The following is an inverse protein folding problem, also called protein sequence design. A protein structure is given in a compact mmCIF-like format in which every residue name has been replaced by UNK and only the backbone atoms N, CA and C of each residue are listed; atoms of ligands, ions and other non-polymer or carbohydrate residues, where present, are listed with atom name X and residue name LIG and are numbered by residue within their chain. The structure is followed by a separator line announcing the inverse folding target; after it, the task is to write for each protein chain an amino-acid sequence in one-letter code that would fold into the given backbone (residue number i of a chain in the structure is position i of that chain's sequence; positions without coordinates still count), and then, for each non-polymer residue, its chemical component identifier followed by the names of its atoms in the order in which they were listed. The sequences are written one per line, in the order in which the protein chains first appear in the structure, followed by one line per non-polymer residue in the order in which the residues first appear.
data_IF_177543881327
#
_entry.id   IF_177543881327
#
_cell.length_a   1.000
_cell.length_b   1.000
_cell.length_c   1.000
_cell.angle_alpha   90.00
_cell.angle_beta   90.00
_cell.angle_gamma   90.00
#
_symmetry.space_group_name_H-M   'P 1'
#
loop_
_entity.id
_entity.type
_entity.pdbx_description
1 polymer ?
#
# COMPACT_ATOMS: atom_id res chain seq x y z
N UNK A 1 -11.92 20.75 17.01
CA UNK A 1 -11.99 20.42 15.43
C UNK A 1 -12.08 18.91 15.21
N UNK A 2 -10.94 18.47 15.09
CA UNK A 2 -10.78 16.93 14.87
C UNK A 2 -11.78 15.96 15.59
N UNK A 3 -12.44 16.04 16.74
CA UNK A 3 -13.18 15.39 17.85
C UNK A 3 -14.28 15.66 17.11
N UNK A 4 -15.00 16.81 15.99
CA UNK A 4 -16.43 16.51 15.29
C UNK A 4 -16.48 15.84 14.13
N UNK A 5 -14.76 15.97 13.57
CA UNK A 5 -14.74 15.56 12.01
C UNK A 5 -14.62 14.17 12.80
N UNK A 6 -14.15 13.37 13.65
CA UNK A 6 -14.17 12.21 13.97
C UNK A 6 -15.84 11.34 14.60
N UNK A 7 -16.46 12.04 15.20
CA UNK A 7 -17.65 11.54 15.26
C UNK A 7 -18.58 11.91 14.56
N UNK A 8 -18.85 12.71 13.36
CA UNK A 8 -19.90 12.57 12.36
C UNK A 8 -19.49 11.76 11.50
N UNK A 9 -18.05 11.19 10.89
CA UNK A 9 -17.83 10.11 9.90
C UNK A 9 -18.05 8.85 10.65
N UNK A 10 -17.61 8.66 11.96
CA UNK A 10 -17.88 7.06 12.63
C UNK A 10 -19.12 7.56 13.09
N UNK A 11 -20.39 8.00 13.48
CA UNK A 11 -21.47 8.35 14.04
C UNK A 11 -20.98 7.97 15.49
N UNK A 12 -20.07 8.48 16.57
CA UNK A 12 -19.89 7.53 17.49
C UNK A 12 -20.10 9.38 18.20
N UNK A 13 -20.55 9.40 19.59
CA UNK A 13 -20.99 10.57 20.46
C UNK A 13 -19.66 11.14 20.63
N UNK A 14 -19.84 12.69 20.39
CA UNK A 14 -18.57 13.46 20.90
C UNK A 14 -17.90 13.38 22.20
N UNK A 15 -18.33 13.08 22.47
CA UNK A 15 -18.02 12.84 24.28
C UNK A 15 -16.91 11.38 24.41
N UNK A 16 -17.31 10.47 23.94
CA UNK A 16 -16.94 9.20 23.47
C UNK A 16 -15.63 9.10 22.92
N UNK A 17 -15.78 10.30 21.70
CA UNK A 17 -14.82 10.31 20.92
C UNK A 17 -13.73 10.72 21.97
N UNK A 18 -13.98 12.24 22.26
CA UNK A 18 -12.87 12.60 23.08
C UNK A 18 -12.32 11.90 24.13
N UNK A 19 -12.75 11.26 24.83
CA UNK A 19 -12.62 10.60 25.87
C UNK A 19 -11.51 9.34 25.52
N UNK A 20 -11.76 8.95 24.38
CA UNK A 20 -10.67 7.73 23.75
C UNK A 20 -9.27 8.48 23.30
N UNK A 21 -9.58 9.23 22.86
CA UNK A 21 -8.47 10.46 22.48
C UNK A 21 -7.67 10.62 23.83
N UNK A 22 -8.44 11.03 24.66
CA UNK A 22 -7.46 11.49 25.93
C UNK A 22 -6.61 9.93 26.46
N UNK A 23 -7.69 9.16 26.59
CA UNK A 23 -6.39 7.97 26.82
C UNK A 23 -5.43 7.41 25.91
N UNK A 24 -5.55 7.61 24.71
CA UNK A 24 -4.56 7.41 23.91
C UNK A 24 -3.49 8.31 23.85
N UNK A 25 -3.61 9.66 24.18
CA UNK A 25 -2.52 10.54 24.65
C UNK A 25 -1.82 10.09 25.35
N UNK A 26 -2.85 9.49 26.91
CA UNK A 26 -2.06 9.00 28.17
C UNK A 26 -1.37 7.75 28.01
N UNK A 27 -1.07 7.28 26.48
CA UNK A 27 -0.61 6.17 25.79
C UNK A 27 -1.13 4.57 26.47
N UNK A 28 -2.56 5.05 26.73
CA UNK A 28 -3.51 3.73 27.00
C UNK A 28 -3.56 2.47 25.50
N UNK A 29 -3.53 1.21 25.58
CA UNK A 29 -3.56 0.51 24.44
C UNK A 29 -5.18 0.23 24.17
N UNK A 30 -5.59 0.01 22.85
CA UNK A 30 -6.94 -0.32 23.03
C UNK A 30 -7.43 -1.11 23.58
N UNK A 31 -7.04 -2.98 23.88
CA UNK A 31 -7.33 -3.68 24.21
C UNK A 31 -7.41 -3.20 26.51
N UNK A 32 -6.13 -1.85 26.74
CA UNK A 32 -6.54 -1.26 27.92
C UNK A 32 -7.76 -0.68 27.99
N UNK A 33 -7.86 0.23 27.03
CA UNK A 33 -9.08 0.85 26.80
C UNK A 33 -10.82 0.42 26.64
N UNK A 34 -10.80 -0.76 25.55
CA UNK A 34 -12.09 -2.01 25.36
C UNK A 34 -12.38 -2.54 26.72
N UNK A 35 -11.24 -2.89 27.48
CA UNK A 35 -11.62 -3.43 28.69
C UNK A 35 -11.65 -3.25 29.80
N UNK A 36 -10.78 -1.96 30.09
CA UNK A 36 -11.15 -1.32 31.56
C UNK A 36 -11.46 -0.15 31.51
N UNK A 37 -11.96 0.70 30.66
CA UNK A 37 -12.48 1.99 30.59
C UNK A 37 -13.45 2.17 29.93
N UNK A 38 -14.42 1.25 29.68
CA UNK A 38 -15.74 0.99 29.41
C UNK A 38 -16.45 2.25 29.57
N UNK A 39 -16.99 2.47 30.68
CA UNK A 39 -17.53 3.82 31.32
C UNK A 39 -17.03 5.14 31.14
N UNK A 40 -15.55 5.55 30.31
CA UNK A 40 -15.27 6.49 30.25
C UNK A 40 -15.29 6.87 28.48
N UNK A 41 -15.20 5.42 27.35
CA UNK A 41 -15.75 5.75 26.31
C UNK A 41 -17.09 5.39 26.20
N UNK A 42 -17.91 5.00 27.15
CA UNK A 42 -19.59 4.64 26.75
C UNK A 42 -19.46 2.99 26.39
N UNK A 43 -18.70 2.23 26.42
CA UNK A 43 -18.63 0.72 25.59
C UNK A 43 -18.63 0.58 24.70
N UNK A 44 -17.36 1.54 24.01
CA UNK A 44 -16.74 1.33 22.68
C UNK A 44 -16.20 -0.22 22.91
N UNK A 45 -16.17 -0.93 21.48
CA UNK A 45 -15.52 -1.85 21.21
C UNK A 45 -13.44 -1.40 20.89
N UNK A 46 -12.93 -2.72 20.50
CA UNK A 46 -11.95 -2.52 20.02
C UNK A 46 -11.62 -2.32 18.97
N UNK A 47 -12.68 -2.36 17.70
CA UNK A 47 -12.80 -1.81 16.29
C UNK A 47 -13.10 -0.54 16.47
N UNK A 48 -13.99 0.09 16.83
CA UNK A 48 -14.81 1.45 17.39
C UNK A 48 -13.22 2.38 17.49
N UNK A 49 -12.59 1.64 19.41
CA UNK A 49 -11.75 2.31 19.28
C UNK A 49 -9.84 2.28 18.78
N UNK A 50 -10.34 1.28 17.73
CA UNK A 50 -9.15 1.14 16.55
C UNK A 50 -8.82 2.13 15.49
N UNK A 51 -10.70 2.60 14.84
CA UNK A 51 -11.27 3.47 14.27
C UNK A 51 -10.56 4.80 14.75
N UNK A 52 -11.49 5.37 15.78
CA UNK A 52 -10.81 6.73 16.31
C UNK A 52 -9.62 6.74 16.35
N UNK A 53 -8.59 5.81 16.80
CA UNK A 53 -7.24 6.04 16.51
C UNK A 53 -6.65 6.08 15.82
N UNK A 54 -6.54 5.87 14.10
CA UNK A 54 -6.37 5.42 12.94
C UNK A 54 -6.66 7.43 12.33
N UNK A 55 -7.95 7.79 12.63
CA UNK A 55 -8.59 8.75 12.18
C UNK A 55 -7.58 9.62 12.93
N UNK A 56 -7.73 9.97 14.06
CA UNK A 56 -6.96 10.91 14.89
C UNK A 56 -5.55 11.02 14.10
N UNK A 57 -4.81 10.17 14.16
CA UNK A 57 -3.40 10.06 13.35
C UNK A 57 -3.25 10.56 11.90
N UNK A 58 -4.64 10.12 11.01
CA UNK A 58 -4.55 10.76 10.04
C UNK A 58 -4.37 12.18 10.50
N UNK A 59 -5.79 12.70 11.15
CA UNK A 59 -6.14 14.00 11.28
C UNK A 59 -5.16 14.77 11.89
N UNK A 60 -3.88 14.70 13.11
CA UNK A 60 -3.46 15.24 13.14
C UNK A 60 -1.74 15.68 12.55
N UNK A 61 -2.04 14.67 11.58
CA UNK A 61 -0.71 15.01 10.14
C UNK A 61 -1.21 15.85 9.21
N UNK A 62 -2.46 16.48 9.06
CA UNK A 62 -3.15 17.27 8.30
C UNK A 62 -2.87 18.67 9.43
N UNK A 63 -3.15 18.38 10.29
CA UNK A 63 -3.36 19.64 11.47
C UNK A 63 -1.67 20.13 11.28
N UNK A 64 -0.59 19.25 11.71
CA UNK A 64 0.90 19.25 11.31
C UNK A 64 1.50 20.28 10.34
N UNK A 65 0.64 19.67 9.21
CA UNK A 65 1.18 20.53 7.89
C UNK A 65 0.88 21.23 7.38
N UNK A 66 -0.72 21.56 7.99
CA UNK A 66 -1.17 22.76 7.95
C UNK A 66 -0.86 23.69 8.54
N UNK A 67 -0.68 23.70 10.03
CA UNK A 67 0.57 24.47 10.99
C UNK A 67 2.12 24.95 9.88
N UNK A 68 2.59 23.30 9.06
CA UNK A 68 4.16 24.03 8.24
C UNK A 68 3.46 25.02 6.95
N UNK A 69 2.13 24.83 6.34
CA UNK A 69 2.06 25.49 5.08
C UNK A 69 1.82 27.23 5.46
N UNK A 70 1.05 26.99 6.75
CA UNK A 70 0.40 28.27 7.08
C UNK A 70 2.26 29.18 7.68
N UNK A 71 3.04 29.18 8.09
CA UNK A 71 4.63 29.00 8.85
C UNK A 71 4.56 29.64 7.42
N UNK A 72 4.97 29.01 6.09
CA UNK A 72 5.68 29.16 4.94
C UNK A 72 5.04 29.88 3.82
N UNK A 73 3.80 30.44 4.05
CA UNK A 73 3.44 31.33 3.41
C UNK A 73 3.22 32.94 4.24
N UNK A 74 3.07 33.00 5.35
CA UNK A 74 3.71 33.89 6.06
C UNK A 74 5.16 34.51 6.67
N UNK A 75 5.95 33.56 5.86
CA UNK A 75 7.34 33.96 5.96
C UNK A 75 7.96 34.49 4.84
N UNK A 76 6.70 34.39 3.62
CA UNK A 76 6.82 35.10 2.10
C UNK A 76 5.72 36.27 2.29
N UNK A 77 5.14 36.61 3.51
CA UNK A 77 4.53 37.74 3.32
C UNK A 77 3.16 38.09 2.10
N UNK A 78 2.46 36.74 2.35
CA UNK A 78 1.31 36.54 1.15
C UNK A 78 0.38 35.88 1.92
N UNK A 79 0.23 35.97 3.39
CA UNK A 79 -1.24 35.18 4.01
C UNK A 79 -1.89 36.25 4.55
N UNK A 80 -2.90 36.37 3.88
CA UNK A 80 -3.65 37.22 3.64
C UNK A 80 -4.69 36.38 4.49
N UNK A 81 -6.14 37.20 5.29
CA UNK A 81 -6.68 36.85 6.31
C UNK A 81 -8.28 35.79 6.04
N UNK A 82 -8.31 35.66 4.05
CA UNK A 82 -8.89 35.12 3.82
C UNK A 82 -8.41 33.69 3.10
N UNK A 83 -7.30 33.47 2.93
CA UNK A 83 -6.12 32.47 2.61
C UNK A 83 -6.03 31.78 4.19
N UNK A 84 -5.64 32.19 5.13
CA UNK A 84 -5.72 31.87 6.42
C UNK A 84 -6.60 31.15 6.87
N UNK A 85 -8.16 31.72 7.15
CA UNK A 85 -9.31 31.03 7.20
C UNK A 85 -9.48 29.85 6.23
N UNK A 86 -9.47 30.31 4.72
CA UNK A 86 -9.60 28.85 4.02
C UNK A 86 -8.87 27.18 4.36
N UNK A 87 -7.73 27.66 4.64
CA UNK A 87 -6.51 26.81 5.40
C UNK A 87 -6.98 26.34 6.46
N UNK A 88 -7.22 27.20 7.10
CA UNK A 88 -8.01 26.38 8.47
C UNK A 88 -9.03 26.05 8.79
N UNK A 89 -9.72 26.02 7.64
CA UNK A 89 -11.02 25.44 7.58
C UNK A 89 -10.87 23.88 6.61
N UNK A 90 -9.58 23.70 5.94
CA UNK A 90 -9.30 22.61 5.03
C UNK A 90 -8.95 21.42 5.65
N UNK A 91 -9.89 20.40 6.07
CA UNK A 91 -8.90 19.10 6.47
C UNK A 91 -8.33 18.16 5.63
N UNK A 92 -9.07 18.25 4.45
CA UNK A 92 -8.83 17.33 3.46
C UNK A 92 -6.75 17.66 2.68
N UNK A 93 -5.97 16.55 2.90
CA UNK A 93 -4.69 16.56 2.84
C UNK A 93 -4.42 16.89 1.41
N UNK A 94 -5.05 16.55 0.82
CA UNK A 94 -4.69 17.09 -1.01
C UNK A 94 -5.44 18.16 -1.29
N UNK A 95 -6.27 18.77 -0.72
CA UNK A 95 -7.17 19.91 -1.33
C UNK A 95 -6.04 21.38 -0.03
N UNK A 96 -5.35 20.49 0.79
CA UNK A 96 -4.42 21.57 1.66
C UNK A 96 -3.09 21.61 0.54
N UNK A 97 -2.91 20.90 -0.13
CA UNK A 97 -1.82 21.17 -0.86
C UNK A 97 -2.12 21.84 -2.15
N UNK A 98 -3.09 21.15 -2.51
CA UNK A 98 -3.50 22.46 -3.58
C UNK A 98 -3.62 23.69 -3.67
N UNK A 99 -4.09 24.17 -2.25
CA UNK A 99 -4.18 25.63 -1.65
C UNK A 99 -2.37 26.19 -1.40
N UNK A 100 -1.91 25.21 -1.39
CA UNK A 100 -0.56 25.51 -0.90
C UNK A 100 0.30 25.69 -2.29
N UNK A 101 0.37 24.95 -3.39
CA UNK A 101 0.91 24.75 -4.59
C UNK A 101 1.58 26.49 -4.91
N UNK A 102 0.60 26.76 -5.45
CA UNK A 102 1.41 28.43 -5.93
C UNK A 102 1.83 28.89 -4.85
N UNK A 103 2.32 28.74 -3.25
CA UNK A 103 3.15 29.34 -2.53
C UNK A 103 4.12 28.65 -2.38
N UNK A 104 4.01 27.30 -2.63
CA UNK A 104 5.35 26.11 -2.59
C UNK A 104 6.71 27.13 -3.00
N UNK A 105 7.95 27.17 -2.33
CA UNK A 105 9.00 27.53 -3.13
C UNK A 105 9.43 26.76 -4.55
N UNK A 106 9.50 27.25 -5.51
CA UNK A 106 10.04 26.81 -6.62
C UNK A 106 11.76 26.72 -7.21
N UNK A 107 12.03 25.56 -7.98
CA UNK A 107 12.97 25.28 -8.67
C UNK A 107 12.95 26.48 -9.56
N UNK A 108 14.35 26.70 -10.25
CA UNK A 108 14.19 27.45 -11.26
C UNK A 108 13.16 26.70 -12.93
N UNK A 109 12.09 26.97 -12.55
CA UNK A 109 11.51 26.54 -13.77
C UNK A 109 11.43 27.16 -15.40
N UNK A 110 10.51 27.03 -16.29
CA UNK A 110 10.34 27.44 -17.43
C UNK A 110 9.35 29.07 -17.35
N UNK A 111 8.70 29.11 -16.18
CA UNK A 111 7.81 30.03 -15.87
C UNK A 111 8.32 30.61 -14.90
N UNK A 112 9.19 30.73 -13.89
CA UNK A 112 10.09 31.35 -13.15
C UNK A 112 11.36 32.00 -13.99
N UNK A 113 12.02 31.32 -15.03
CA UNK A 113 12.89 31.93 -15.84
C UNK A 113 12.09 33.34 -16.83
N UNK A 114 10.56 32.35 -17.55
CA UNK A 114 10.00 33.45 -18.03
C UNK A 114 9.66 35.41 -17.48
N UNK A 115 9.52 34.77 -15.63
CA UNK A 115 9.16 36.16 -14.73
C UNK A 115 10.28 36.77 -15.01
N UNK A 116 11.68 35.97 -14.88
CA UNK A 116 12.75 36.57 -14.67
C UNK A 116 13.09 37.20 -15.92
N UNK A 117 12.97 36.92 -16.49
CA UNK A 117 12.38 38.01 -18.41
C UNK A 117 11.56 39.19 -18.34
N UNK A 118 10.81 39.38 -17.17
CA UNK A 118 9.71 40.56 -17.44
C UNK A 118 8.37 40.20 -18.28
N UNK A 119 8.24 39.05 -18.12
CA UNK A 119 7.26 38.73 -19.32
C UNK A 119 6.06 38.18 -18.98
N UNK A 120 5.63 38.30 -17.34
CA UNK A 120 4.60 38.06 -16.41
C UNK A 120 3.38 39.16 -16.95
N UNK A 121 3.26 40.22 -17.43
CA UNK A 121 2.57 41.17 -18.00
C UNK A 121 2.10 41.11 -19.64
N UNK A 122 2.51 40.36 -20.53
CA UNK A 122 2.38 39.63 -21.71
C UNK A 122 1.71 38.11 -21.35
N UNK A 123 1.89 37.96 -20.36
CA UNK A 123 1.23 36.54 -19.73
C UNK A 123 -0.28 37.01 -19.42
N UNK A 124 -0.20 38.07 -18.67
CA UNK A 124 -1.72 38.93 -18.31
C UNK A 124 -2.25 39.27 -19.37
N UNK A 125 -1.74 39.66 -20.27
CA UNK A 125 -2.38 40.32 -21.45
C UNK A 125 -3.24 39.10 -22.37
N UNK A 126 -2.12 38.35 -22.42
CA UNK A 126 -2.81 36.78 -23.15
C UNK A 126 -3.75 36.12 -22.39
N UNK A 127 -3.85 35.59 -21.12
CA UNK A 127 -4.90 35.48 -20.43
C UNK A 127 -6.23 36.11 -20.47
N UNK A 128 -6.32 37.27 -20.34
CA UNK A 128 -7.30 37.95 -20.27
C UNK A 128 -8.34 37.79 -21.75
N UNK A 129 -7.64 37.60 -22.73
CA UNK A 129 -7.76 37.42 -24.19
C UNK A 129 -8.69 38.39 -24.95
N UNK A 130 -8.08 39.42 -24.35
CA UNK A 130 -8.92 40.72 -24.95
C UNK A 130 -8.43 41.38 -26.15
N UNK A 131 -6.96 40.93 -25.97
CA UNK A 131 -6.15 41.65 -27.06
C UNK A 131 -6.29 40.56 -28.64
N UNK A 132 -6.23 41.99 -29.59
CA UNK A 132 -6.38 40.59 -30.71
C UNK A 132 -5.59 40.43 -32.12
N UNK A 133 -4.52 41.26 -31.17
CA UNK A 133 -3.00 41.49 -32.02
C UNK A 133 -2.15 40.95 -30.88
N UNK A 134 -1.86 40.01 -30.61
CA UNK A 134 -0.89 39.90 -29.42
C UNK A 134 0.41 39.41 -30.14
N UNK A 135 0.45 39.49 -31.56
CA UNK A 135 1.67 39.35 -31.79
C UNK A 135 2.31 40.73 -31.69
N UNK A 136 1.82 41.29 -32.66
CA UNK A 136 2.57 42.85 -32.06
C UNK A 136 2.56 43.30 -30.81
N UNK A 137 1.90 43.02 -29.91
CA UNK A 137 2.12 43.21 -28.58
C UNK A 137 3.18 42.61 -27.96
N UNK A 138 3.75 41.51 -28.40
CA UNK A 138 4.72 40.80 -27.92
C UNK A 138 6.43 41.86 -28.67
N UNK A 139 6.15 42.12 -29.29
CA UNK A 139 6.93 42.90 -29.90
C UNK A 139 7.44 43.90 -28.66
N UNK A 140 7.08 44.50 -27.87
CA UNK A 140 7.31 45.51 -26.58
C UNK A 140 7.87 44.68 -25.53
N UNK A 141 7.63 43.58 -25.28
CA UNK A 141 8.49 42.55 -24.58
C UNK A 141 9.71 41.64 -25.10
N UNK A 142 10.28 42.39 -26.05
CA UNK A 142 11.77 41.62 -27.07
C UNK A 142 13.06 42.79 -25.95
N UNK A 143 14.15 41.98 -25.84
CA UNK A 143 15.27 41.98 -25.57
C UNK A 143 16.47 41.05 -26.31
N UNK A 144 17.66 41.79 -25.61
CA UNK A 144 18.62 40.34 -26.21
C UNK A 144 18.43 39.23 -25.76
N UNK A 145 18.16 38.92 -24.53
CA UNK A 145 17.30 37.31 -23.73
C UNK A 145 16.17 36.99 -24.58
N UNK A 146 15.60 37.85 -25.02
CA UNK A 146 14.27 37.37 -26.03
C UNK A 146 14.00 38.48 -27.28
N UNK A 147 14.90 37.53 -28.10
CA UNK A 147 15.53 38.19 -29.57
C UNK A 147 14.19 38.07 -30.80
N UNK A 148 13.09 36.71 -30.46
CA UNK A 148 11.88 37.02 -31.51
C UNK A 148 10.77 37.12 -30.14
N UNK A 149 9.72 37.05 -31.11
CA UNK A 149 8.52 37.29 -30.54
C UNK A 149 7.66 36.03 -30.62
N UNK A 150 8.44 34.99 -30.93
CA UNK A 150 7.28 33.68 -30.58
C UNK A 150 8.23 33.21 -29.24
N UNK A 151 9.63 33.21 -28.86
CA UNK A 151 10.28 33.33 -27.72
C UNK A 151 9.23 33.96 -26.19
N UNK A 152 9.20 35.21 -26.39
CA UNK A 152 8.33 35.69 -25.98
C UNK A 152 7.14 35.45 -25.40
N UNK A 153 6.61 35.31 -26.51
CA UNK A 153 4.98 34.28 -26.58
C UNK A 153 5.44 32.56 -25.55
N UNK A 154 5.69 32.36 -25.89
CA UNK A 154 6.32 31.01 -25.51
C UNK A 154 6.85 30.98 -24.12
N UNK A 155 7.84 32.04 -23.58
CA UNK A 155 7.51 32.41 -22.25
C UNK A 155 6.21 32.83 -21.49
N UNK A 156 5.42 33.63 -22.26
CA UNK A 156 4.07 33.94 -21.84
C UNK A 156 3.55 32.76 -21.40
N UNK A 157 3.31 31.49 -22.47
CA UNK A 157 3.09 30.73 -22.08
C UNK A 157 3.24 29.39 -21.41
N UNK A 158 4.75 29.46 -21.02
CA UNK A 158 4.84 28.68 -19.85
C UNK A 158 4.50 29.53 -18.49
N UNK A 159 4.03 31.00 -18.62
CA UNK A 159 3.53 31.38 -16.97
C UNK A 159 2.61 31.15 -17.03
N UNK A 160 1.58 30.98 -18.21
CA UNK A 160 0.35 30.27 -17.96
C UNK A 160 -0.10 29.06 -18.05
N UNK A 161 1.04 28.07 -18.79
CA UNK A 161 0.95 26.50 -18.22
C UNK A 161 1.05 26.58 -16.39
N UNK A 162 1.66 26.96 -16.04
CA UNK A 162 1.71 27.03 -14.82
C UNK A 162 0.63 27.23 -13.75
N UNK A 163 0.32 28.62 -14.24
CA UNK A 163 -1.27 28.90 -13.86
C UNK A 163 -2.25 28.09 -13.14
N UNK A 164 -2.74 27.83 -14.76
CA UNK A 164 -3.39 26.47 -15.18
C UNK A 164 -3.26 24.77 -14.46
N UNK A 165 -1.77 24.82 -14.17
CA UNK A 165 -1.92 23.61 -13.23
C UNK A 165 -1.68 23.74 -11.66
N UNK A 166 -1.78 24.69 -11.51
CA UNK A 166 -1.67 25.24 -10.18
C UNK A 166 -3.42 25.98 -9.86
N UNK A 167 -4.49 26.00 -11.09
CA UNK A 167 -5.82 26.11 -10.66
C UNK A 167 -6.93 25.11 -9.56
N UNK A 168 -6.83 25.36 -8.65
CA UNK A 168 -7.70 24.58 -7.90
C UNK A 168 -9.03 23.60 -8.55
N UNK A 169 -9.41 24.67 -9.17
CA UNK A 169 -11.00 24.18 -9.93
C UNK A 169 -10.44 23.02 -11.27
N UNK A 170 -9.65 23.38 -11.63
CA UNK A 170 -8.89 22.46 -13.08
C UNK A 170 -8.37 21.25 -12.31
N UNK A 171 -7.62 21.33 -11.20
CA UNK A 171 -6.96 20.08 -10.85
C UNK A 171 -8.02 19.19 -10.17
N UNK A 172 -9.22 19.84 -9.15
CA UNK A 172 -10.01 18.92 -9.35
C UNK A 172 -11.04 18.21 -10.26
N UNK A 173 -11.64 19.08 -11.34
CA UNK A 173 -11.82 18.47 -12.66
C UNK A 173 -11.19 17.16 -13.04
N UNK A 174 -9.98 17.31 -13.20
CA UNK A 174 -8.71 16.07 -13.78
C UNK A 174 -8.71 15.35 -12.71
N UNK A 175 -8.25 15.64 -12.12
CA UNK A 175 -8.72 14.65 -10.68
C UNK A 175 -9.81 13.80 -10.58
N UNK A 176 -10.70 14.35 -10.83
CA UNK A 176 -12.16 13.13 -10.76
C UNK A 176 -12.21 12.92 -12.03
N UNK A 177 -12.16 13.34 -13.27
CA UNK A 177 -11.73 12.54 -14.40
C UNK A 177 -11.00 11.46 -14.42
N UNK A 178 -9.88 11.23 -14.18
CA UNK A 178 -8.71 10.48 -13.66
C UNK A 178 -9.25 9.17 -12.68
N UNK A 179 -10.27 9.78 -11.65
CA UNK A 179 -10.82 8.53 -10.21
C UNK A 179 -12.09 8.40 -11.31
N UNK A 180 -12.72 8.36 -12.26
CA UNK A 180 -13.55 8.35 -13.21
C UNK A 180 -13.36 7.26 -14.03
N UNK A 181 -12.90 7.46 -14.95
CA UNK A 181 -12.40 7.16 -16.77
C UNK A 181 -10.98 6.94 -16.63
N UNK A 182 -10.27 7.20 -15.75
CA UNK A 182 -8.48 6.50 -16.29
C UNK A 182 -8.76 5.17 -16.75
N UNK A 183 -7.88 4.84 -17.24
CA UNK A 183 -7.28 3.53 -17.42
C UNK A 183 -5.81 3.43 -17.02
N UNK A 184 -5.91 2.19 -16.50
CA UNK A 184 -4.47 1.79 -16.21
C UNK A 184 -3.73 0.88 -17.62
N UNK A 185 -2.83 1.24 -17.67
CA UNK A 185 -1.67 0.27 -18.96
C UNK A 185 -0.51 0.15 -18.60
N UNK A 186 -0.25 -1.03 -19.04
CA UNK A 186 1.16 -1.69 -18.63
C UNK A 186 1.78 -2.47 -20.06
N UNK A 187 2.78 -2.18 -19.98
CA UNK A 187 3.84 -2.43 -21.26
C UNK A 187 5.09 -2.94 -20.74
N UNK A 188 5.50 -4.11 -21.45
CA UNK A 188 6.97 -4.70 -21.33
C UNK A 188 8.25 -3.68 -21.71
N UNK A 189 8.93 -3.49 -20.33
CA UNK A 189 10.41 -2.74 -21.09
C UNK A 189 11.40 -3.46 -22.08
N UNK A 190 11.41 -2.92 -22.99
CA UNK A 190 12.27 -3.71 -24.23
C UNK A 190 13.31 -4.65 -23.69
N UNK A 191 13.48 -5.52 -24.18
CA UNK A 191 14.76 -6.46 -23.93
C UNK A 191 15.02 -7.26 -22.27
N UNK A 192 13.60 -7.47 -21.81
CA UNK A 192 13.19 -7.74 -20.73
C UNK A 192 12.29 -9.34 -20.38
N UNK A 193 12.20 -9.36 -22.02
CA UNK A 193 11.32 -11.08 -22.12
C UNK A 193 11.28 -11.93 -21.86
N UNK A 194 12.65 -12.27 -21.49
CA UNK A 194 13.08 -13.94 -20.42
C UNK A 194 13.10 -13.93 -19.12
N UNK A 195 13.64 -12.85 -18.55
CA UNK A 195 12.97 -11.91 -17.05
C UNK A 195 12.07 -11.79 -16.01
N UNK A 196 11.39 -11.60 -17.09
CA UNK A 196 9.95 -10.89 -16.89
C UNK A 196 8.91 -11.83 -17.12
N UNK A 197 9.27 -13.16 -17.34
CA UNK A 197 7.93 -14.35 -17.88
C UNK A 197 7.31 -14.23 -16.92
N UNK A 198 7.43 -13.97 -15.46
CA UNK A 198 6.06 -13.87 -14.62
C UNK A 198 5.11 -12.84 -14.50
N UNK A 199 5.88 -11.98 -15.41
CA UNK A 199 4.80 -10.62 -15.13
C UNK A 199 4.01 -10.59 -17.23
N UNK A 200 4.31 -11.72 -17.56
CA UNK A 200 3.64 -12.20 -19.32
C UNK A 200 2.06 -11.82 -19.42
N UNK A 201 1.48 -11.68 -18.85
CA UNK A 201 -0.16 -11.78 -18.21
C UNK A 201 -0.52 -9.93 -18.89
N UNK A 202 0.92 -8.92 -18.36
CA UNK A 202 0.63 -7.67 -18.23
C UNK A 202 1.46 -6.97 -19.75
N UNK A 203 2.22 -7.50 -20.32
CA UNK A 203 3.40 -7.58 -21.28
C UNK A 203 2.73 -6.17 -22.01
N UNK A 204 1.17 -6.59 -22.83
CA UNK A 204 0.66 -5.52 -23.23
C UNK A 204 -0.83 -5.46 -22.66
N UNK A 205 -0.82 -4.98 -21.35
CA UNK A 205 -3.00 -4.74 -20.95
C UNK A 205 -2.74 -3.51 -20.46
N UNK A 206 -4.23 -3.60 -20.49
CA UNK A 206 -5.27 -2.04 -20.48
C UNK A 206 -6.74 -2.54 -19.55
N UNK A 207 -6.84 -1.96 -18.70
CA UNK A 207 -8.20 -1.75 -18.68
C UNK A 207 -8.33 -0.60 -17.54
N UNK A 208 -10.06 -0.32 -17.02
CA UNK A 208 -10.40 0.71 -16.12
C UNK A 208 -10.07 1.03 -15.13
N UNK A 209 -9.17 1.97 -14.36
CA UNK A 209 -8.77 1.50 -13.33
C UNK A 209 -9.31 1.32 -12.07
N UNK A 210 -10.80 2.53 -12.12
CA UNK A 210 -11.66 1.99 -11.14
C UNK A 210 -11.77 0.66 -11.12
N UNK A 211 -12.03 -0.47 -11.90
CA UNK A 211 -12.90 -1.98 -11.60
C UNK A 211 -11.26 -2.74 -12.05
N UNK A 212 -10.14 -2.03 -11.35
CA UNK A 212 -9.10 -2.96 -11.26
C UNK A 212 -8.93 -3.79 -10.20
N UNK A 213 -8.89 -5.23 -9.83
CA UNK A 213 -8.73 -6.02 -9.02
C UNK A 213 -7.29 -5.77 -8.05
N UNK A 214 -7.86 -5.32 -6.93
CA UNK A 214 -5.90 -5.13 -5.95
C UNK A 214 -5.10 -5.92 -6.84
N UNK A 215 -5.13 -7.37 -6.35
CA UNK A 215 -4.31 -8.02 -6.58
C UNK A 215 -3.53 -8.25 -8.45
N UNK A 216 -4.27 -7.25 -9.21
CA UNK A 216 -3.67 -7.10 -10.35
C UNK A 216 -2.53 -6.08 -10.93
N UNK A 217 -3.53 -4.99 -9.64
CA UNK A 217 -2.82 -3.51 -9.68
C UNK A 217 -1.44 -3.84 -8.99
N UNK A 218 -1.37 -4.84 -7.73
CA UNK A 218 -0.15 -5.09 -7.04
C UNK A 218 0.75 -5.65 -7.97
N UNK A 219 0.53 -6.62 -8.91
CA UNK A 219 1.17 -7.39 -9.88
C UNK A 219 2.08 -6.34 -10.45
N UNK A 220 0.90 -5.71 -11.78
CA UNK A 220 1.82 -4.48 -12.40
C UNK A 220 2.91 -3.83 -11.93
N UNK A 221 2.42 -3.06 -10.44
CA UNK A 221 3.18 -2.12 -9.85
C UNK A 221 4.63 -2.97 -9.40
N UNK A 222 4.32 -4.30 -9.01
CA UNK A 222 5.31 -4.71 -9.05
C UNK A 222 6.61 -5.01 -10.17
N UNK A 223 5.84 -5.57 -11.16
CA UNK A 223 6.70 -5.66 -11.68
C UNK A 223 7.20 -4.70 -12.56
N UNK A 224 6.46 -2.94 -12.19
CA UNK A 224 7.15 -1.85 -12.18
C UNK A 224 8.61 -1.41 -11.77
N UNK A 225 8.09 -1.51 -10.36
CA UNK A 225 9.21 -1.87 -9.36
C UNK A 225 10.39 -2.69 -9.79
N UNK A 226 10.35 -3.78 -10.18
CA UNK A 226 11.39 -4.68 -10.64
C UNK A 226 12.22 -4.44 -11.81
N UNK A 227 11.66 -3.30 -12.62
CA UNK A 227 12.12 -2.11 -14.01
C UNK A 227 11.44 -3.62 -14.98
N UNK A 228 10.59 -4.29 -14.61
CA UNK A 228 10.21 -5.00 -15.86
C UNK A 228 9.18 -4.37 -17.05
N UNK A 229 8.71 -3.85 -15.90
CA UNK A 229 6.79 -3.43 -16.74
C UNK A 229 6.75 -1.63 -16.67
N UNK A 230 6.61 -1.16 -17.83
CA UNK A 230 6.36 0.60 -17.94
C UNK A 230 4.71 0.79 -17.45
N UNK A 231 4.19 0.86 -16.38
CA UNK A 231 2.59 1.17 -16.27
C UNK A 231 2.38 3.03 -16.60
N UNK A 232 1.25 3.32 -16.94
CA UNK A 232 0.93 4.81 -16.93
C UNK A 232 -0.57 4.46 -16.82
N UNK A 233 -1.17 5.71 -16.13
CA UNK A 233 -2.27 5.73 -15.56
C UNK A 233 -2.95 7.28 -16.47
N UNK A 234 -4.02 7.11 -16.85
CA UNK A 234 -4.23 8.04 -18.09
C UNK A 234 -6.04 7.94 -17.82
N UNK A 235 -6.91 9.35 -18.01
CA UNK A 235 -7.70 9.21 -19.07
C UNK A 235 -7.64 9.70 -20.56
N UNK A 236 -8.55 9.57 -21.67
CA UNK A 236 -8.62 10.45 -22.68
C UNK A 236 -7.90 11.88 -22.68
N UNK A 237 -7.30 11.88 -23.62
CA UNK A 237 -6.34 13.49 -23.35
C UNK A 237 -7.38 14.39 -24.13
N UNK A 238 -8.01 14.29 -24.64
CA UNK A 238 -8.87 15.26 -25.89
C UNK A 238 -9.94 15.72 -24.62
N UNK A 239 -10.69 14.30 -23.67
CA UNK A 239 -11.30 15.39 -22.58
C UNK A 239 -11.14 16.28 -21.99
N UNK A 240 -9.67 15.23 -21.22
CA UNK A 240 -9.14 16.69 -20.44
C UNK A 240 -8.90 18.17 -20.69
N UNK A 241 -8.27 18.32 -21.60
CA UNK A 241 -8.02 19.06 -22.99
C UNK A 241 -9.49 19.67 -22.82
N UNK A 242 -11.12 19.79 -23.39
CA UNK A 242 -12.13 20.21 -23.34
C UNK A 242 -12.68 20.41 -21.97
N UNK A 243 -12.30 20.02 -21.12
CA UNK A 243 -12.69 20.44 -19.68
C UNK A 243 -11.88 21.03 -19.19
N UNK A 244 -10.47 21.92 -19.59
CA UNK A 244 -9.51 23.03 -18.87
C UNK A 244 -9.82 24.02 -20.50
N UNK A 245 -10.02 23.66 -21.40
CA UNK A 245 -10.63 24.85 -22.60
C UNK A 245 -11.40 25.31 -21.64
N UNK A 246 -12.82 24.72 -21.16
CA UNK A 246 -13.92 25.05 -20.94
C UNK A 246 -13.78 26.32 -19.60
N UNK A 247 -12.79 26.33 -19.09
CA UNK A 247 -12.55 26.98 -18.10
C UNK A 247 -11.67 28.28 -18.50
N UNK A 248 -10.41 28.01 -19.31
CA UNK A 248 -8.81 28.68 -19.77
C UNK A 248 -9.44 29.36 -20.97
N UNK A 249 -10.22 29.02 -21.96
CA UNK A 249 -10.34 29.22 -23.33
C UNK A 249 -11.51 30.12 -23.29
N UNK A 250 -11.66 31.75 -23.53
CA UNK A 250 -12.52 32.29 -23.52
C UNK A 250 -13.23 32.88 -24.84
N UNK A 251 -12.41 32.68 -25.97
CA UNK A 251 -12.45 33.86 -27.43
C UNK A 251 -12.26 32.88 -28.39
N UNK A 252 -12.20 33.70 -29.66
CA UNK A 252 -11.62 33.25 -30.70
C UNK A 252 -10.92 33.89 -31.64
N UNK A 253 -9.74 34.06 -30.86
CA UNK A 253 -8.16 35.47 -31.33
C UNK A 253 -7.58 35.07 -31.21
N UNK A 254 -6.33 35.72 -31.66
CA UNK A 254 -4.64 35.22 -30.82
C UNK A 254 -4.37 35.06 -30.07
N UNK A 255 -4.94 35.36 -29.06
CA UNK A 255 -4.86 35.34 -27.03
C UNK A 255 -5.49 34.08 -26.83
N UNK A 256 -6.54 33.76 -27.83
CA UNK A 256 -7.18 32.72 -26.83
C UNK A 256 -6.57 31.64 -27.81
N UNK A 257 -6.18 31.26 -28.58
CA UNK A 257 -4.80 30.48 -29.41
C UNK A 257 -3.45 30.34 -28.48
N UNK A 258 -2.86 31.06 -28.21
CA UNK A 258 -1.67 31.42 -27.07
C UNK A 258 -2.50 30.44 -25.53
N UNK A 259 -3.30 30.52 -25.17
CA UNK A 259 -3.78 30.43 -24.39
C UNK A 259 -4.50 28.41 -24.26
N UNK A 260 -4.53 28.31 -25.40
CA UNK A 260 -5.45 26.83 -25.80
C UNK A 260 -4.04 26.46 -25.85
N UNK A 261 -2.73 26.85 -26.75
CA UNK A 261 -1.71 25.89 -26.50
C UNK A 261 -0.96 25.89 -24.92
N UNK A 262 -1.10 27.06 -24.43
CA UNK A 262 -0.83 26.93 -22.73
C UNK A 262 -1.08 25.59 -22.26
N UNK A 263 -2.76 25.67 -22.27
CA UNK A 263 -3.75 24.41 -21.51
C UNK A 263 -2.95 23.23 -21.78
N UNK A 264 -2.60 23.25 -23.40
CA UNK A 264 -2.49 21.57 -23.83
C UNK A 264 -0.86 21.59 -23.08
N UNK A 265 0.02 22.53 -22.98
CA UNK A 265 1.32 22.58 -22.41
C UNK A 265 1.29 21.70 -21.03
N UNK A 266 0.27 23.05 -20.58
CA UNK A 266 -0.17 22.37 -18.98
C UNK A 266 -0.36 21.13 -18.36
N UNK A 267 -1.50 20.84 -19.41
CA UNK A 267 -2.13 19.38 -19.48
C UNK A 267 -0.53 17.79 -19.51
N UNK A 268 0.02 18.36 -20.29
CA UNK A 268 1.12 16.99 -21.22
C UNK A 268 1.82 17.09 -20.05
N UNK A 269 2.23 17.83 -19.62
CA UNK A 269 3.45 18.37 -18.77
C UNK A 269 3.62 18.77 -17.14
N UNK A 270 2.53 19.22 -17.21
CA UNK A 270 2.79 19.84 -15.64
C UNK A 270 1.52 19.07 -14.52
N UNK A 271 0.07 19.23 -15.06
CA UNK A 271 -1.23 18.72 -14.79
C UNK A 271 -1.43 17.51 -14.97
N UNK A 272 -1.45 16.39 -15.96
CA UNK A 272 -1.86 15.31 -16.33
C UNK A 272 -0.62 14.84 -15.74
N UNK A 273 0.40 14.81 -15.52
CA UNK A 273 1.26 13.54 -14.83
C UNK A 273 1.42 14.36 -13.23
N UNK A 274 1.08 15.27 -12.61
CA UNK A 274 0.84 15.85 -11.66
C UNK A 274 -0.59 14.92 -10.73
N UNK A 275 -1.59 14.48 -11.58
CA UNK A 275 -2.19 14.21 -11.21
C UNK A 275 -2.76 12.55 -11.37
N UNK A 276 -1.89 11.98 -12.42
CA UNK A 276 -1.60 10.60 -12.88
C UNK A 276 -0.91 10.33 -11.35
N UNK A 277 0.06 10.81 -10.62
CA UNK A 277 0.99 9.99 -9.89
C UNK A 277 -0.18 10.21 -8.16
N UNK A 278 -0.51 11.65 -8.07
CA UNK A 278 -1.64 11.51 -7.09
C UNK A 278 -2.74 10.25 -6.98
N UNK A 279 -3.51 10.13 -8.52
CA UNK A 279 -4.35 9.19 -8.56
C UNK A 279 -4.19 7.68 -8.49
N UNK A 280 -2.79 7.34 -8.79
CA UNK A 280 -1.71 5.86 -8.79
C UNK A 280 -1.52 6.02 -7.42
N UNK A 281 -1.22 7.04 -6.53
CA UNK A 281 -0.96 6.28 -5.27
C UNK A 281 -2.64 6.46 -4.33
N UNK A 282 -3.12 6.73 -4.69
CA UNK A 282 -4.49 6.37 -4.04
C UNK A 282 -5.21 5.01 -4.68
N UNK A 283 -5.08 4.61 -5.34
CA UNK A 283 -5.33 3.49 -5.79
C UNK A 283 -4.27 2.04 -5.41
N UNK A 284 -3.38 2.38 -5.90
CA UNK A 284 -2.48 1.72 -4.65
C UNK A 284 -2.31 1.11 -3.22
N UNK A 285 -2.65 2.28 -2.53
CA UNK A 285 -2.83 2.66 -1.23
C UNK A 285 -4.24 1.62 -0.88
N UNK A 286 -5.01 1.86 -1.72
CA UNK A 286 -6.85 1.56 -1.54
C UNK A 286 -6.21 -0.34 -1.58
N UNK A 287 -5.98 -0.78 -2.93
CA UNK A 287 -4.85 -2.18 -3.30
C UNK A 287 -4.23 -2.81 -2.14
N UNK A 288 -3.33 -2.30 -1.73
CA UNK A 288 -2.58 -2.05 -0.11
C UNK A 288 -3.19 -2.89 1.16
N UNK A 289 -4.30 -1.81 1.54
CA UNK A 289 -5.05 -1.91 2.37
C UNK A 289 -5.94 -2.99 2.40
N UNK A 290 -6.85 -3.41 1.10
CA UNK A 290 -7.44 -4.55 0.52
C UNK A 290 -7.25 -5.97 1.16
N UNK A 291 -5.55 -6.02 0.55
CA UNK A 291 -4.38 -7.12 0.47
C UNK A 291 -4.01 -7.24 1.68
N UNK A 292 -3.77 -5.92 3.12
CA UNK A 292 -3.58 -6.29 4.43
C UNK A 292 -4.72 -6.88 4.77
N UNK A 293 -5.85 -6.36 4.78
CA UNK A 293 -6.87 -7.15 5.05
C UNK A 293 -7.72 -8.37 4.94
N UNK A 294 -7.04 -9.24 3.76
CA UNK A 294 -7.11 -10.66 3.83
C UNK A 294 -5.76 -11.25 4.39
N UNK A 295 -4.94 -10.50 4.57
CA UNK A 295 -3.59 -11.35 5.21
C UNK A 295 -4.12 -11.09 6.65
N UNK A 296 -4.52 -10.32 7.19
CA UNK A 296 -5.18 -9.99 8.79
C UNK A 296 -6.16 -11.07 9.44
N UNK A 297 -6.86 -11.57 7.93
CA UNK A 297 -7.75 -12.11 8.11
C UNK A 297 -7.46 -13.38 8.82
N UNK A 298 -6.62 -13.88 7.71
CA UNK A 298 -6.02 -15.22 7.46
C UNK A 298 -5.46 -15.48 8.61
N UNK A 299 -4.57 -14.14 9.16
CA UNK A 299 -3.59 -14.69 10.51
C UNK A 299 -4.23 -14.95 11.66
N UNK A 300 -5.36 -13.60 11.77
CA UNK A 300 -6.85 -14.04 12.97
C UNK A 300 -7.15 -15.50 12.35
N UNK A 301 -7.18 -16.29 11.60
CA UNK A 301 -7.88 -17.75 11.79
C UNK A 301 -6.91 -18.81 12.48
N UNK A 302 -5.06 -18.27 11.41
CA UNK A 302 -4.34 -19.32 12.19
C UNK A 302 -4.35 -19.36 13.68
N UNK A 303 -4.32 -17.92 13.85
CA UNK A 303 -3.91 -17.52 15.64
C UNK A 303 -4.91 -17.59 16.70
N UNK A 304 -6.00 -17.72 16.22
CA UNK A 304 -7.61 -18.52 16.90
C UNK A 304 -7.40 -19.98 16.13
N UNK A 305 -7.08 -20.60 15.96
CA UNK A 305 -7.53 -22.16 15.11
C UNK A 305 -7.55 -23.29 16.88
N UNK A 306 -8.14 -23.62 16.98
CA UNK A 306 -8.48 -24.42 18.12
C UNK A 306 -7.34 -25.57 18.79
N UNK A 307 -6.87 -25.10 19.99
CA UNK A 307 -5.34 -25.78 20.82
C UNK A 307 -5.90 -27.08 20.41
N UNK A 308 -4.67 -28.38 20.16
CA UNK A 308 -5.37 -29.87 20.56
C UNK A 308 -4.55 -29.78 22.19
N UNK A 309 -4.18 -28.98 22.82
CA UNK A 309 -4.14 -28.95 24.07
C UNK A 309 -2.71 -30.15 24.52
N UNK A 310 -2.75 -30.82 25.75
CA UNK A 310 -1.74 -31.36 26.10
C UNK A 310 -1.40 -32.71 25.37
N UNK A 311 -1.35 -33.07 24.73
CA UNK A 311 -0.70 -34.22 24.53
C UNK A 311 0.11 -35.04 23.33
N UNK A 312 0.92 -35.67 23.54
CA UNK A 312 2.19 -36.17 22.93
C UNK A 312 2.18 -36.51 21.58
N UNK A 313 2.73 -35.43 20.47
CA UNK A 313 2.36 -35.17 19.30
C UNK A 313 3.93 -35.69 18.40
N UNK A 314 3.40 -36.67 17.57
CA UNK A 314 4.73 -36.98 16.04
C UNK A 314 4.73 -35.78 14.74
N UNK A 315 5.34 -35.10 14.86
CA UNK A 315 5.55 -34.05 13.98
C UNK A 315 6.16 -34.41 13.07
N UNK A 316 5.79 -34.15 11.43
CA UNK A 316 6.26 -34.55 10.13
C UNK A 316 6.60 -33.53 9.67
N UNK A 317 7.61 -32.68 9.16
CA UNK A 317 7.90 -31.69 8.37
C UNK A 317 8.55 -32.39 6.88
N UNK A 318 7.22 -32.90 5.71
CA UNK A 318 7.43 -33.62 4.88
C UNK A 318 8.62 -33.10 3.62
N UNK A 319 9.34 -34.33 3.17
CA UNK A 319 10.09 -33.64 2.09
C UNK A 319 10.24 -34.63 0.89
N UNK A 320 10.82 -34.67 -0.22
CA UNK A 320 11.11 -35.52 -1.00
C UNK A 320 12.78 -35.68 -0.95
N UNK A 321 13.34 -35.05 -1.86
CA UNK A 321 15.14 -35.14 -1.55
C UNK A 321 15.64 -35.06 -0.39
N UNK A 322 15.27 -34.26 0.84
CA UNK A 322 15.84 -34.15 1.92
C UNK A 322 15.14 -35.19 2.88
N UNK A 323 14.39 -35.99 2.35
CA UNK A 323 13.61 -36.81 3.41
C UNK A 323 12.19 -36.27 4.18
N UNK A 324 11.33 -36.73 5.09
CA UNK A 324 10.51 -36.09 5.85
C UNK A 324 11.72 -35.92 7.53
N UNK A 325 11.70 -34.57 7.84
CA UNK A 325 11.74 -34.91 9.29
C UNK A 325 10.80 -34.99 9.95
N UNK A 326 11.44 -36.02 11.24
CA UNK A 326 9.88 -36.18 11.95
C UNK A 326 10.56 -36.07 13.20
N UNK A 327 9.51 -35.62 14.17
CA UNK A 327 10.22 -35.62 15.77
C UNK A 327 8.86 -35.91 16.43
N UNK A 328 9.59 -36.13 18.28
CA UNK A 328 8.39 -36.81 18.85
C UNK A 328 8.18 -35.63 20.35
N UNK A 329 7.19 -35.11 20.29
CA UNK A 329 7.05 -34.39 21.37
C UNK A 329 6.10 -34.83 22.87
N UNK A 330 6.52 -34.45 23.80
CA UNK A 330 5.91 -34.54 24.96
C UNK A 330 4.71 -33.66 25.12
N UNK A 331 4.02 -33.69 26.46
CA UNK A 331 2.58 -33.17 26.28
C UNK A 331 2.89 -31.57 26.71
N UNK A 332 3.86 -31.45 27.06
CA UNK A 332 4.37 -30.03 26.88
C UNK A 332 5.31 -29.47 25.88
N UNK A 333 5.23 -30.08 24.61
CA UNK A 333 6.04 -29.89 23.65
C UNK A 333 7.04 -29.65 24.07
N UNK A 334 7.79 -30.02 24.46
CA UNK A 334 9.65 -31.05 24.77
C UNK A 334 10.24 -31.78 23.61
N UNK A 335 11.13 -31.08 22.64
CA UNK A 335 11.62 -32.09 21.59
C UNK A 335 12.15 -33.55 22.82
N UNK A 336 11.22 -34.85 22.59
CA UNK A 336 12.37 -36.06 22.94
C UNK A 336 12.92 -36.68 22.14
N UNK A 337 12.68 -36.69 20.72
CA UNK A 337 13.44 -37.48 19.64
C UNK A 337 12.97 -36.63 18.27
N UNK A 338 13.98 -37.08 17.51
CA UNK A 338 14.15 -36.55 16.39
C UNK A 338 14.80 -37.39 15.42
N UNK A 339 14.02 -37.41 14.29
CA UNK A 339 14.92 -39.13 13.37
C UNK A 339 14.57 -38.44 11.78
N UNK A 340 15.10 -38.41 10.51
CA UNK A 340 14.34 -38.60 9.20
C UNK A 340 13.98 -39.64 8.71
N UNK A 341 13.30 -39.58 8.07
CA UNK A 341 13.04 -40.60 6.89
C UNK A 341 12.77 -40.61 5.53
N UNK A 342 12.73 -41.78 4.91
CA UNK A 342 13.12 -41.25 3.52
C UNK A 342 11.58 -42.12 2.67
N UNK A 343 10.32 -41.56 2.88
CA UNK A 343 9.50 -42.71 2.33
C UNK A 343 9.17 -42.33 1.10
N UNK A 344 9.17 -41.27 0.55
CA UNK A 344 9.08 -40.74 -0.93
C UNK A 344 10.13 -40.33 -1.98
N UNK A 345 9.92 -40.44 -3.24
CA UNK A 345 11.41 -40.39 -4.12
C UNK A 345 12.71 -39.44 -3.42
N UNK A 346 13.87 -39.62 -4.01
CA UNK A 346 14.49 -40.16 -5.00
C UNK A 346 14.43 -41.94 -4.05
N UNK A 347 14.53 -42.34 -2.78
CA UNK A 347 14.87 -43.07 -1.97
C UNK A 347 13.76 -44.40 -1.72
N UNK A 348 12.40 -44.18 -1.63
CA UNK A 348 11.35 -44.78 -1.34
C UNK A 348 11.58 -46.44 -0.72
N UNK A 349 11.97 -45.33 0.71
CA UNK A 349 12.22 -46.02 1.92
C UNK A 349 10.88 -46.68 2.63
N UNK A 350 9.99 -46.72 1.67
CA UNK A 350 8.41 -46.94 2.70
C UNK A 350 8.65 -47.79 3.77
N UNK A 351 8.81 -48.94 3.46
CA UNK A 351 8.71 -50.25 4.77
C UNK A 351 9.84 -49.76 5.90
N UNK A 352 10.59 -49.22 6.17
CA UNK A 352 11.51 -48.76 6.69
C UNK A 352 11.27 -47.22 7.56
N UNK A 353 10.51 -46.67 6.94
CA UNK A 353 9.51 -45.20 6.99
C UNK A 353 8.90 -46.18 8.36
N UNK A 354 7.78 -47.04 7.81
CA UNK A 354 6.93 -47.62 7.87
C UNK A 354 6.87 -47.99 9.37
N UNK A 355 8.06 -48.93 9.49
CA UNK A 355 8.70 -48.97 11.26
C UNK A 355 9.03 -48.37 11.66
N UNK A 356 9.98 -47.28 11.34
CA UNK A 356 10.36 -45.71 12.38
C UNK A 356 9.04 -45.50 12.92
N UNK A 357 8.66 -45.29 12.03
CA UNK A 357 6.98 -44.38 12.91
C UNK A 357 6.26 -45.26 13.70
N UNK A 358 6.03 -46.68 13.19
CA UNK A 358 4.90 -47.63 14.22
C UNK A 358 5.77 -47.49 15.77
N UNK A 359 7.46 -47.80 15.50
CA UNK A 359 8.18 -47.89 16.88
C UNK A 359 8.25 -46.57 17.47
N UNK A 360 8.13 -45.14 16.68
CA UNK A 360 8.52 -44.24 17.22
C UNK A 360 6.52 -44.20 18.66
N UNK A 361 5.88 -44.52 17.82
CA UNK A 361 4.28 -43.93 17.94
C UNK A 361 3.86 -44.92 19.41
N UNK A 362 4.51 -45.89 19.30
CA UNK A 362 4.78 -47.03 20.51
C UNK A 362 5.20 -46.35 21.69
N UNK A 363 6.62 -46.11 21.62
CA UNK A 363 7.89 -45.88 22.12
C UNK A 363 7.29 -44.51 23.10
N UNK A 364 6.42 -43.42 22.17
CA UNK A 364 6.43 -42.56 22.68
C UNK A 364 5.54 -41.88 23.52
N UNK A 365 4.26 -43.31 22.98
CA UNK A 365 2.88 -43.33 23.40
C UNK A 365 2.07 -42.01 22.35
N UNK A 366 2.63 -41.63 21.73
CA UNK A 366 1.85 -40.68 20.54
C UNK A 366 0.66 -40.84 20.21
N UNK A 367 0.05 -39.59 20.46
CA UNK A 367 -1.68 -39.31 20.44
C UNK A 367 -2.02 -38.86 19.15
N UNK A 368 -1.32 -37.95 18.74
CA UNK A 368 -1.30 -36.88 17.30
C UNK A 368 -0.36 -37.00 16.33
N UNK A 369 -0.49 -37.34 15.37
CA UNK A 369 0.55 -36.65 14.32
C UNK A 369 0.13 -35.85 13.17
N UNK A 370 0.93 -34.78 13.71
CA UNK A 370 0.94 -33.26 12.92
C UNK A 370 1.65 -33.57 11.71
N UNK A 371 1.43 -32.98 10.75
CA UNK A 371 1.88 -32.90 9.03
C UNK A 371 2.12 -31.66 8.77
N UNK A 372 3.02 -30.87 7.90
CA UNK A 372 3.20 -29.42 7.56
C UNK A 372 2.73 -29.71 6.23
N UNK A 373 2.08 -28.63 5.46
CA UNK A 373 1.16 -28.58 4.11
C UNK A 373 2.28 -28.32 3.39
N UNK A 374 3.76 -28.27 3.28
CA UNK A 374 4.36 -28.13 1.97
C UNK A 374 4.15 -29.30 1.21
N UNK A 375 5.84 -29.04 0.79
CA UNK A 375 6.06 -30.12 -0.90
C UNK A 375 6.08 -31.47 0.22
N UNK A 376 5.27 -32.07 -0.68
CA UNK A 376 5.51 -33.69 -0.41
C UNK A 376 4.09 -33.99 0.86
N UNK A 377 3.66 -33.00 0.83
CA UNK A 377 2.70 -33.45 2.24
C UNK A 377 1.25 -34.09 2.06
N UNK A 378 0.76 -33.98 0.89
CA UNK A 378 -0.32 -34.91 0.22
C UNK A 378 0.16 -36.38 0.49
N UNK A 379 1.88 -36.49 -0.37
CA UNK A 379 1.80 -38.12 -0.35
C UNK A 379 2.29 -38.71 1.13
N UNK A 380 2.63 -37.76 2.07
CA UNK A 380 3.13 -37.96 3.07
C UNK A 380 1.88 -38.51 4.50
N UNK A 381 0.42 -37.36 4.08
CA UNK A 381 -0.82 -37.44 4.36
C UNK A 381 -0.89 -39.33 4.05
N UNK A 382 -1.07 -39.26 3.02
CA UNK A 382 -1.45 -40.79 2.15
C UNK A 382 -0.63 -41.75 2.45
N UNK A 383 0.89 -41.62 3.01
CA UNK A 383 1.22 -42.69 3.49
C UNK A 383 0.76 -43.29 4.76
N UNK A 384 1.09 -42.27 5.99
CA UNK A 384 0.58 -41.72 7.20
C UNK A 384 -0.92 -42.30 7.54
N UNK A 385 -2.12 -42.51 6.78
CA UNK A 385 -3.40 -43.01 6.32
C UNK A 385 -3.58 -44.68 5.70
N UNK A 386 -2.44 -45.32 5.32
CA UNK A 386 -2.38 -46.34 4.88
C UNK A 386 -1.59 -46.90 6.16
N UNK A 387 -0.88 -46.15 7.04
CA UNK A 387 -0.67 -47.06 8.29
C UNK A 387 -1.46 -47.27 9.49
N UNK A 388 -1.42 -48.64 10.32
CA UNK A 388 -2.94 -48.65 11.34
C UNK A 388 -1.17 -49.25 12.47
N UNK A 389 -1.88 -48.43 13.44
CA UNK A 389 -1.48 -48.28 14.94
C UNK A 389 -2.45 -49.05 15.50
N UNK A 390 -1.73 -49.64 16.95
CA UNK A 390 -2.58 -49.95 18.16
C UNK A 390 -3.18 -48.93 18.62
N UNK A 391 -3.05 -47.95 18.78
CA UNK A 391 -3.74 -47.10 19.39
C UNK A 391 -4.42 -45.90 18.33
N UNK A 392 -5.61 -45.37 18.96
CA UNK A 392 -6.19 -44.73 18.14
C UNK A 392 -5.51 -43.18 17.76
N UNK A 393 -4.88 -42.86 16.84
CA UNK A 393 -4.08 -41.80 16.23
C UNK A 393 -4.52 -40.80 15.69
N UNK A 394 -4.48 -39.30 16.12
CA UNK A 394 -5.25 -38.45 15.30
C UNK A 394 -4.29 -37.86 14.41
N UNK A 395 -4.86 -37.84 12.95
CA UNK A 395 -3.78 -37.49 12.38
C UNK A 395 -4.76 -35.57 11.40
N UNK A 396 -3.57 -34.82 11.61
CA UNK A 396 -3.88 -33.81 11.18
C UNK A 396 -2.51 -32.99 9.96
N UNK A 397 -3.25 -31.90 9.36
CA UNK A 397 -2.74 -31.12 8.47
C UNK A 397 -2.40 -30.10 8.95
N UNK A 398 -1.46 -29.03 9.10
CA UNK A 398 -0.68 -28.21 9.72
C UNK A 398 -0.02 -26.92 8.61
N UNK A 399 -0.72 -25.90 8.70
CA UNK A 399 0.33 -25.08 8.06
C UNK A 399 1.85 -24.90 8.20
N UNK A 400 2.70 -24.92 7.62
CA UNK A 400 4.16 -24.76 7.84
C UNK A 400 4.58 -23.36 7.74
N UNK A 401 3.67 -22.32 7.13
CA UNK A 401 4.10 -20.59 7.13
C UNK A 401 4.76 -20.42 8.36
N UNK A 402 6.01 -20.09 7.85
CA UNK A 402 6.84 -19.08 8.73
C UNK A 402 7.61 -20.25 9.55
N UNK A 403 7.51 -21.14 9.99
CA UNK A 403 8.08 -22.81 10.58
C UNK A 403 9.96 -22.29 9.96
N UNK A 404 10.27 -22.13 8.61
CA UNK A 404 11.18 -21.85 8.35
C UNK A 404 12.15 -20.72 8.69
N UNK A 405 11.05 -19.08 8.97
CA UNK A 405 11.27 -18.05 9.86
C UNK A 405 11.88 -18.21 10.79
N UNK A 406 11.19 -19.40 11.90
CA UNK A 406 11.37 -19.58 12.96
C UNK A 406 12.83 -20.20 13.32
N UNK A 407 13.16 -21.52 12.63
CA UNK A 407 14.18 -22.66 12.59
C UNK A 407 15.51 -21.88 12.24
N UNK A 408 15.29 -20.73 11.57
CA UNK A 408 16.50 -19.55 11.12
C UNK A 408 16.46 -18.32 11.92
N UNK A 409 15.72 -18.59 12.93
CA UNK A 409 15.69 -17.33 13.85
C UNK A 409 16.13 -17.57 14.86
N UNK A 410 16.78 -16.58 15.84
CA UNK A 410 17.76 -16.43 17.16
C UNK A 410 17.24 -17.37 18.19
N UNK A 411 15.51 -16.72 18.33
CA UNK A 411 14.77 -17.61 19.21
C UNK A 411 15.05 -18.98 19.36
N UNK A 412 14.75 -19.75 17.78
CA UNK A 412 15.21 -21.39 17.48
C UNK A 412 16.56 -22.08 17.66
N UNK A 413 17.51 -21.18 17.88
CA UNK A 413 19.02 -21.40 17.90
C UNK A 413 18.83 -21.66 19.43
N UNK A 414 18.59 -20.31 20.32
CA UNK A 414 18.47 -20.40 22.01
C UNK A 414 17.95 -21.51 22.56
N UNK A 415 16.44 -22.07 21.73
CA UNK A 415 15.49 -23.18 22.15
C UNK A 415 16.16 -24.02 22.24
N UNK A 416 16.82 -24.39 21.02
CA UNK A 416 17.47 -25.39 20.69
C UNK A 416 18.92 -25.85 19.84
N UNK A 417 20.21 -25.15 20.45
CA UNK A 417 21.30 -25.17 20.32
C UNK A 417 21.79 -25.91 19.31
N UNK A 418 21.73 -27.11 19.44
CA UNK A 418 22.47 -28.59 19.25
C UNK A 418 22.02 -28.97 18.02
N UNK A 419 20.53 -28.66 17.72
CA UNK A 419 19.19 -29.24 16.68
C UNK A 419 19.95 -28.29 15.95
N UNK A 420 19.93 -28.93 13.96
CA UNK A 420 19.60 -28.29 12.65
C UNK A 420 18.48 -27.59 12.61
N UNK A 421 18.79 -27.09 11.40
CA UNK A 421 17.64 -26.05 10.90
C UNK A 421 16.14 -26.92 10.64
N UNK A 422 16.07 -27.78 10.11
CA UNK A 422 15.11 -29.08 10.08
C UNK A 422 14.47 -29.58 10.68
N UNK A 423 15.34 -29.86 12.03
CA UNK A 423 14.64 -30.28 13.04
C UNK A 423 13.43 -29.01 14.03
N UNK A 424 14.58 -27.98 13.99
CA UNK A 424 13.70 -26.70 14.75
C UNK A 424 12.63 -26.37 13.73
N UNK A 425 12.20 -26.98 12.78
CA UNK A 425 11.01 -26.79 11.74
C UNK A 425 9.90 -27.48 11.85
N UNK A 426 10.45 -28.86 12.27
CA UNK A 426 9.81 -29.79 12.64
C UNK A 426 9.18 -29.54 14.11
N UNK A 427 9.70 -29.09 14.76
CA UNK A 427 9.65 -28.95 16.10
C UNK A 427 8.26 -27.83 16.35
N UNK A 428 8.18 -26.26 15.63
CA UNK A 428 7.80 -25.48 15.28
C UNK A 428 6.09 -25.96 14.94
N UNK A 429 5.75 -27.03 13.57
CA UNK A 429 4.95 -27.73 13.58
C UNK A 429 4.12 -28.87 14.09
N UNK A 430 4.56 -29.40 15.16
CA UNK A 430 3.99 -30.17 16.44
C UNK A 430 3.62 -29.26 17.49
N UNK A 431 4.38 -28.24 17.73
CA UNK A 431 4.31 -27.28 18.44
C UNK A 431 2.66 -26.13 18.10
N UNK A 432 2.70 -25.96 16.63
CA UNK A 432 1.55 -25.08 16.37
C UNK A 432 0.14 -26.35 16.48
N UNK A 433 0.31 -27.61 16.54
CA UNK A 433 -0.92 -28.54 16.72
C UNK A 433 -1.22 -28.06 18.01
N UNK A 434 -0.16 -28.43 18.67
CA UNK A 434 -0.01 -28.20 20.39
C UNK A 434 -1.41 -27.10 20.58
N UNK A 435 -0.56 -25.32 20.49
CA UNK A 435 -1.28 -24.42 20.93
C UNK A 435 -0.62 -23.74 19.54
N UNK A 436 -1.49 -23.35 18.66
CA UNK A 436 -1.28 -22.20 17.23
C UNK A 436 -0.84 -20.87 17.82
N UNK A 437 -1.55 -20.49 19.01
CA UNK A 437 -0.94 -19.48 19.25
C UNK A 437 0.16 -19.08 20.40
N UNK A 438 0.33 -19.76 21.17
CA UNK A 438 1.50 -19.73 21.83
C UNK A 438 3.08 -20.13 20.85
N UNK A 439 2.72 -20.93 19.91
CA UNK A 439 3.99 -21.03 18.63
C UNK A 439 3.77 -20.33 17.83
N UNK A 440 2.87 -19.51 16.90
CA UNK A 440 2.82 -18.79 16.17
C UNK A 440 3.37 -16.83 16.25
N UNK A 441 3.28 -16.68 17.81
CA UNK A 441 3.75 -15.50 18.29
C UNK A 441 5.14 -15.14 18.55
N UNK A 442 6.49 -16.59 18.22
CA UNK A 442 7.27 -16.77 17.99
C UNK A 442 8.00 -16.25 16.97
#
# INVERSE_FOLDING_TARGET
MIVKIISAQTNIAHNQVSSTIALLNEGATIPFISRYRKEMTGSLDEVQVGTIKEMYEKLQEVQKRRETILKSIDEQGMLSDELKRKIESTWNATELEDIYLPYKPKRKTRAVKARELGLEPLADIIFLQQERDIESRAVDFLSDELPDVEVALQGARDIIAERVSEDMKARDLIRNLFKREAVISSKLVKGKEEEAVKYSDYYDFSEPLKKSPSHRLLAMRRGENEGFLKISVSPEQEKALELLESIFVKGRNSAADQVKAAVEDSYKRLLGPSIENEVSALFRQKAEEAAIQVFASNLRQLLLSPPLGQKRVLAIDPGYRTGCKVVCLDAQGNLMHNETIFPHPPQNEVKQAYKKIDTLVEAYKIEAIAIGNGTASRETEAFIRKMRFNSDILVFVVSEDGASVYSASKTARDEFPDYDVTVRGAVSIGRRLMDPLAELVK
#
